data_IF_900860897384
#
_entry.id   IF_900860897384
#
_cell.length_a   1.000
_cell.length_b   1.000
_cell.length_c   1.000
_cell.angle_alpha   90.00
_cell.angle_beta   90.00
_cell.angle_gamma   90.00
#
_symmetry.space_group_name_H-M   'P 1'
#
loop_
_entity.id
_entity.type
_entity.pdbx_description
1 polymer ?
2 non-polymer ?
3 non-polymer ?
4 non-polymer ?
5 non-polymer ?
6 non-polymer ?
7 water ?
#
# COMPACT_ATOMS: atom_id res chain seq x y z
N UNK A 4 -20.02 -27.49 -7.76
CA UNK A 4 -19.84 -26.03 -7.49
C UNK A 4 -19.05 -25.34 -8.61
N UNK A 5 -19.65 -24.33 -9.26
CA UNK A 5 -18.99 -23.40 -10.23
C UNK A 5 -18.07 -22.40 -9.52
N UNK A 6 -16.83 -22.26 -9.98
CA UNK A 6 -15.83 -21.40 -9.35
C UNK A 6 -15.21 -20.53 -10.44
N UNK A 7 -14.37 -19.60 -10.01
CA UNK A 7 -13.57 -18.79 -10.95
C UNK A 7 -12.22 -18.54 -10.30
N UNK A 8 -11.29 -18.09 -11.12
CA UNK A 8 -9.88 -17.86 -10.70
C UNK A 8 -9.61 -16.36 -10.72
N UNK A 9 -9.10 -15.83 -9.59
CA UNK A 9 -8.77 -14.40 -9.50
C UNK A 9 -7.33 -14.31 -8.98
N UNK A 10 -6.52 -13.55 -9.68
CA UNK A 10 -5.07 -13.38 -9.40
C UNK A 10 -4.73 -12.02 -8.81
N UNK A 11 -3.86 -11.99 -7.80
CA UNK A 11 -3.25 -10.72 -7.30
C UNK A 11 -1.73 -10.90 -7.19
N UNK A 12 -0.99 -9.81 -7.28
CA UNK A 12 0.49 -9.92 -7.15
C UNK A 12 0.99 -9.04 -6.02
N UNK A 13 2.29 -9.15 -5.77
CA UNK A 13 3.00 -8.30 -4.81
C UNK A 13 4.42 -8.14 -5.30
N UNK A 14 5.08 -7.04 -4.94
CA UNK A 14 6.56 -6.94 -5.11
C UNK A 14 7.19 -6.67 -3.73
N UNK A 15 8.42 -7.18 -3.56
CA UNK A 15 9.24 -7.05 -2.34
C UNK A 15 9.77 -5.60 -2.19
N UNK A 16 10.25 -5.29 -0.98
CA UNK A 16 10.77 -3.95 -0.63
C UNK A 16 11.97 -3.60 -1.50
N UNK A 17 12.73 -4.60 -1.98
CA UNK A 17 13.84 -4.28 -2.90
C UNK A 17 13.46 -4.13 -4.38
N UNK A 18 12.19 -4.16 -4.73
CA UNK A 18 11.78 -3.94 -6.13
C UNK A 18 12.04 -2.45 -6.41
N UNK A 19 12.62 -2.04 -7.55
CA UNK A 19 13.05 -0.66 -7.70
C UNK A 19 11.90 0.37 -7.71
N UNK A 20 10.65 -0.02 -8.09
CA UNK A 20 9.53 0.99 -8.00
C UNK A 20 9.20 1.15 -6.52
N UNK A 21 9.20 0.04 -5.79
CA UNK A 21 8.81 0.07 -4.35
C UNK A 21 9.88 0.80 -3.55
N UNK A 22 11.14 0.62 -3.88
CA UNK A 22 12.29 1.36 -3.29
C UNK A 22 11.95 2.88 -3.40
N UNK A 23 11.50 3.33 -4.56
CA UNK A 23 11.13 4.77 -4.79
C UNK A 23 9.94 5.18 -3.91
N UNK A 24 8.91 4.35 -3.78
CA UNK A 24 7.78 4.62 -2.86
C UNK A 24 8.34 4.83 -1.45
N UNK A 25 9.22 3.93 -0.96
CA UNK A 25 9.71 4.00 0.42
C UNK A 25 10.58 5.23 0.63
N UNK A 26 11.43 5.61 -0.33
CA UNK A 26 12.31 6.78 -0.21
C UNK A 26 11.37 8.02 -0.15
N UNK A 27 10.38 8.04 -1.01
CA UNK A 27 9.42 9.21 -1.07
C UNK A 27 8.72 9.36 0.29
N UNK A 28 8.26 8.26 0.87
CA UNK A 28 7.56 8.30 2.18
C UNK A 28 8.54 8.51 3.31
N UNK A 29 9.78 8.00 3.27
CA UNK A 29 10.75 8.32 4.34
C UNK A 29 11.00 9.84 4.34
N UNK A 30 11.17 10.42 3.20
CA UNK A 30 11.30 11.90 3.10
C UNK A 30 10.07 12.55 3.73
N UNK A 31 8.86 12.09 3.41
CA UNK A 31 7.66 12.73 3.97
C UNK A 31 7.64 12.60 5.51
N UNK A 32 7.98 11.43 6.09
CA UNK A 32 7.97 11.19 7.55
C UNK A 32 9.00 12.10 8.21
N UNK A 33 10.14 12.28 7.59
CA UNK A 33 11.22 13.13 8.16
C UNK A 33 10.73 14.59 8.19
N UNK A 34 10.01 15.03 7.17
CA UNK A 34 9.45 16.44 7.14
C UNK A 34 8.38 16.59 8.26
N UNK A 35 7.44 15.63 8.38
CA UNK A 35 6.31 15.70 9.31
C UNK A 35 6.81 15.66 10.73
N UNK A 36 7.86 14.86 11.03
CA UNK A 36 8.36 14.71 12.39
C UNK A 36 8.72 16.08 12.94
N UNK A 37 9.35 16.97 12.16
CA UNK A 37 9.67 18.32 12.69
C UNK A 37 8.51 19.30 12.42
N UNK A 38 7.78 19.18 11.32
CA UNK A 38 6.84 20.25 10.86
C UNK A 38 5.59 19.54 10.37
N UNK A 39 4.60 19.31 11.23
CA UNK A 39 3.39 18.59 10.81
C UNK A 39 2.62 19.25 9.68
N UNK A 40 2.87 20.53 9.44
CA UNK A 40 2.18 21.29 8.39
C UNK A 40 2.99 21.28 7.09
N UNK A 41 3.97 20.39 6.92
CA UNK A 41 4.79 20.36 5.69
C UNK A 41 3.88 20.09 4.50
N UNK A 42 4.16 20.75 3.38
CA UNK A 42 3.56 20.37 2.08
C UNK A 42 4.60 19.61 1.30
N UNK A 43 4.27 18.40 0.93
CA UNK A 43 5.27 17.45 0.42
C UNK A 43 4.67 16.82 -0.85
N UNK A 44 5.37 16.95 -1.96
CA UNK A 44 5.10 16.21 -3.22
C UNK A 44 6.48 15.73 -3.69
N UNK A 45 6.93 14.60 -3.13
CA UNK A 45 8.33 14.13 -3.27
C UNK A 45 8.35 12.86 -4.13
N UNK A 46 8.86 13.02 -5.35
CA UNK A 46 8.98 11.95 -6.36
C UNK A 46 10.39 11.37 -6.36
N UNK A 47 10.50 10.08 -6.45
CA UNK A 47 11.83 9.40 -6.48
C UNK A 47 11.92 8.65 -7.83
N UNK A 48 13.07 8.70 -8.48
CA UNK A 48 13.40 7.67 -9.48
C UNK A 48 14.78 7.06 -9.22
N UNK A 49 15.00 5.93 -9.85
CA UNK A 49 16.23 5.14 -9.68
C UNK A 49 16.54 4.40 -10.99
N UNK A 50 17.86 4.21 -11.24
CA UNK A 50 18.42 3.31 -12.29
C UNK A 50 19.82 2.89 -11.79
N UNK A 51 20.54 2.17 -12.60
CA UNK A 51 21.87 1.60 -12.21
C UNK A 51 22.72 2.68 -11.51
N UNK A 52 23.06 2.48 -10.25
CA UNK A 52 23.99 3.34 -9.47
C UNK A 52 23.46 4.77 -9.30
N UNK A 53 22.14 4.99 -9.28
CA UNK A 53 21.63 6.37 -9.12
C UNK A 53 20.25 6.40 -8.44
N UNK A 54 20.06 7.34 -7.51
CA UNK A 54 18.69 7.72 -7.11
C UNK A 54 18.56 9.22 -7.34
N UNK A 55 17.38 9.68 -7.74
CA UNK A 55 17.10 11.13 -7.79
C UNK A 55 15.82 11.39 -7.05
N UNK A 56 15.87 12.31 -6.07
CA UNK A 56 14.65 12.80 -5.40
C UNK A 56 14.33 14.14 -6.02
N UNK A 57 13.06 14.38 -6.29
CA UNK A 57 12.59 15.60 -7.00
C UNK A 57 11.16 15.88 -6.58
N UNK A 58 10.61 16.93 -7.18
CA UNK A 58 9.30 17.49 -6.81
C UNK A 58 9.47 18.70 -5.90
N UNK A 59 8.53 18.91 -4.95
CA UNK A 59 8.32 20.23 -4.34
C UNK A 59 8.02 20.04 -2.86
N UNK A 60 8.68 20.82 -2.02
CA UNK A 60 8.46 20.74 -0.55
C UNK A 60 8.45 22.15 -0.01
N UNK A 61 7.40 22.47 0.77
CA UNK A 61 7.39 23.65 1.62
C UNK A 61 7.40 23.16 3.07
N UNK A 62 8.39 23.55 3.86
CA UNK A 62 8.48 23.08 5.24
C UNK A 62 9.35 24.01 6.07
N UNK A 63 9.19 23.92 7.38
CA UNK A 63 10.12 24.48 8.36
C UNK A 63 11.16 23.43 8.73
N UNK A 64 10.91 22.16 8.41
CA UNK A 64 11.82 21.09 8.84
C UNK A 64 13.22 21.28 8.22
N UNK A 65 14.21 20.65 8.82
CA UNK A 65 15.58 20.56 8.29
C UNK A 65 15.86 19.09 8.01
N UNK A 66 15.84 18.71 6.74
CA UNK A 66 15.86 17.29 6.35
C UNK A 66 17.05 17.04 5.47
N UNK A 67 17.78 15.96 5.74
CA UNK A 67 18.96 15.60 4.95
C UNK A 67 18.47 14.60 3.88
N UNK A 68 18.03 15.10 2.76
CA UNK A 68 17.44 14.24 1.71
C UNK A 68 18.42 13.12 1.36
N UNK A 69 19.67 13.49 1.06
CA UNK A 69 20.66 12.46 0.65
C UNK A 69 20.74 11.39 1.71
N UNK A 70 20.88 11.77 2.98
CA UNK A 70 21.02 10.79 4.04
C UNK A 70 19.78 9.88 4.12
N UNK A 71 18.57 10.41 4.01
CA UNK A 71 17.30 9.61 4.00
C UNK A 71 17.37 8.60 2.85
N UNK A 72 17.86 9.04 1.70
CA UNK A 72 17.92 8.14 0.51
C UNK A 72 18.88 6.99 0.88
N UNK A 73 20.07 7.33 1.41
CA UNK A 73 21.11 6.29 1.69
C UNK A 73 20.64 5.36 2.81
N UNK A 74 20.13 5.90 3.92
CA UNK A 74 19.64 5.09 5.07
C UNK A 74 18.50 4.15 4.61
N UNK A 75 17.58 4.63 3.78
CA UNK A 75 16.45 3.80 3.30
C UNK A 75 17.03 2.63 2.46
N UNK A 76 17.87 2.91 1.45
CA UNK A 76 18.50 1.86 0.63
C UNK A 76 19.29 0.87 1.50
N UNK A 77 20.05 1.36 2.48
CA UNK A 77 20.88 0.48 3.31
C UNK A 77 19.97 -0.43 4.15
N UNK A 78 18.92 0.09 4.77
CA UNK A 78 18.04 -0.73 5.64
C UNK A 78 17.32 -1.80 4.80
N UNK A 79 17.06 -1.54 3.52
CA UNK A 79 16.47 -2.57 2.63
C UNK A 79 17.48 -3.71 2.39
N UNK A 80 18.80 -3.45 2.42
CA UNK A 80 19.85 -4.45 2.11
C UNK A 80 20.68 -4.09 0.85
N UNK A 81 20.53 -2.88 0.31
CA UNK A 81 21.28 -2.44 -0.91
C UNK A 81 22.62 -1.91 -0.40
N UNK A 82 23.54 -2.83 -0.14
CA UNK A 82 24.83 -2.52 0.53
C UNK A 82 25.98 -2.72 -0.45
N UNK A 83 25.76 -3.08 -1.69
CA UNK A 83 26.89 -3.26 -2.62
C UNK A 83 26.36 -3.29 -4.03
N UNK A 84 27.24 -3.08 -5.00
CA UNK A 84 26.95 -3.19 -6.44
C UNK A 84 26.38 -4.57 -6.76
N UNK A 85 26.94 -5.61 -6.18
CA UNK A 85 26.56 -7.01 -6.43
C UNK A 85 25.08 -7.27 -6.13
N UNK A 86 24.58 -6.68 -5.05
CA UNK A 86 23.18 -6.88 -4.59
C UNK A 86 22.23 -5.99 -5.40
N UNK A 87 22.77 -4.99 -6.11
CA UNK A 87 22.02 -4.21 -7.13
C UNK A 87 22.05 -2.71 -6.87
N UNK A 88 22.60 -2.23 -5.74
CA UNK A 88 22.83 -0.78 -5.47
C UNK A 88 23.69 -0.64 -4.20
N UNK A 89 24.71 0.20 -4.24
CA UNK A 89 25.53 0.50 -3.06
C UNK A 89 25.00 1.76 -2.42
N UNK A 90 24.35 1.64 -1.26
CA UNK A 90 23.71 2.79 -0.56
C UNK A 90 24.77 3.86 -0.30
N UNK A 91 26.00 3.43 -0.10
CA UNK A 91 27.06 4.30 0.46
C UNK A 91 27.80 4.97 -0.68
N UNK A 92 27.80 4.39 -1.87
CA UNK A 92 28.65 4.86 -2.99
C UNK A 92 27.84 5.31 -4.22
N UNK A 93 26.53 5.04 -4.28
CA UNK A 93 25.73 5.32 -5.48
C UNK A 93 25.59 6.83 -5.55
N UNK A 94 25.37 7.28 -6.75
CA UNK A 94 25.04 8.70 -7.04
C UNK A 94 23.64 9.01 -6.47
N UNK A 95 23.55 10.10 -5.70
CA UNK A 95 22.24 10.59 -5.20
C UNK A 95 22.08 12.05 -5.69
N UNK A 96 21.10 12.29 -6.53
CA UNK A 96 20.83 13.61 -7.14
C UNK A 96 19.68 14.21 -6.33
N UNK A 97 19.94 15.35 -5.67
CA UNK A 97 18.95 16.03 -4.81
C UNK A 97 18.36 17.19 -5.60
N UNK A 98 17.14 17.00 -6.10
CA UNK A 98 16.59 17.80 -7.20
C UNK A 98 15.21 18.30 -6.75
N UNK A 99 15.06 18.57 -5.44
CA UNK A 99 13.78 19.04 -4.86
C UNK A 99 13.75 20.54 -4.90
N UNK A 100 12.61 21.14 -5.22
CA UNK A 100 12.40 22.60 -5.03
C UNK A 100 11.94 22.76 -3.57
N UNK A 101 12.84 23.18 -2.69
CA UNK A 101 12.62 23.32 -1.22
C UNK A 101 12.27 24.80 -0.96
N UNK A 102 11.20 25.10 -0.23
CA UNK A 102 10.77 26.48 0.13
C UNK A 102 10.49 26.47 1.65
N UNK A 103 10.71 27.58 2.35
CA UNK A 103 10.19 27.82 3.70
C UNK A 103 8.79 28.41 3.49
N UNK A 104 7.93 28.35 4.48
CA UNK A 104 6.60 28.91 4.34
C UNK A 104 6.58 30.43 4.11
N UNK A 105 5.47 30.87 3.52
CA UNK A 105 5.23 32.28 3.12
C UNK A 105 5.41 33.13 4.35
N UNK A 106 6.02 34.30 4.20
CA UNK A 106 6.09 35.30 5.27
C UNK A 106 5.10 36.40 4.86
N UNK A 107 4.12 36.71 5.69
CA UNK A 107 3.05 37.70 5.37
C UNK A 107 2.71 38.52 6.60
N UNK A 108 2.12 39.69 6.36
CA UNK A 108 1.69 40.65 7.37
C UNK A 108 0.14 40.72 7.37
N UNK A 109 -0.51 40.47 8.51
CA UNK A 109 -1.97 40.40 8.69
C UNK A 109 -2.59 39.43 7.69
N UNK A 110 -3.72 39.79 7.08
CA UNK A 110 -4.44 38.91 6.08
C UNK A 110 -4.55 39.63 4.73
N UNK A 116 -9.77 28.94 4.85
CA UNK A 116 -9.37 29.34 6.23
C UNK A 116 -9.30 28.10 7.14
N UNK A 117 -10.38 27.77 7.85
CA UNK A 117 -10.42 26.66 8.84
C UNK A 117 -10.55 25.32 8.12
N UNK A 118 -10.21 24.19 8.79
CA UNK A 118 -10.43 22.84 8.26
C UNK A 118 -11.75 22.57 7.52
N UNK A 119 -12.86 23.12 7.98
CA UNK A 119 -14.20 22.84 7.40
C UNK A 119 -14.28 23.42 5.99
N UNK A 120 -13.46 24.42 5.67
CA UNK A 120 -13.65 25.21 4.41
C UNK A 120 -12.46 25.05 3.48
N UNK A 121 -11.33 24.49 3.93
CA UNK A 121 -10.19 24.19 3.01
C UNK A 121 -10.78 23.51 1.75
N UNK A 122 -10.51 24.03 0.55
CA UNK A 122 -10.84 23.33 -0.72
C UNK A 122 -9.91 22.15 -0.91
N UNK A 123 -10.33 21.12 -1.64
CA UNK A 123 -9.44 20.03 -2.05
C UNK A 123 -8.22 20.64 -2.75
N UNK A 124 -7.06 20.01 -2.67
CA UNK A 124 -5.83 20.52 -3.30
C UNK A 124 -5.85 20.22 -4.78
N UNK A 125 -6.69 19.27 -5.20
CA UNK A 125 -6.71 18.77 -6.60
C UNK A 125 -8.10 18.18 -6.83
N UNK A 126 -8.45 17.91 -8.09
CA UNK A 126 -9.64 17.12 -8.45
C UNK A 126 -9.24 15.64 -8.27
N UNK A 127 -10.19 14.74 -8.43
CA UNK A 127 -9.88 13.31 -8.49
C UNK A 127 -10.94 12.51 -7.82
N UNK A 128 -10.80 11.18 -7.94
CA UNK A 128 -11.76 10.28 -7.32
C UNK A 128 -11.01 9.08 -6.73
N UNK A 129 -11.57 8.51 -5.67
CA UNK A 129 -10.85 7.48 -4.89
C UNK A 129 -11.88 6.43 -4.52
N UNK A 130 -11.43 5.18 -4.49
CA UNK A 130 -12.31 4.08 -4.05
C UNK A 130 -11.76 3.36 -2.82
N UNK A 131 -12.71 2.93 -1.99
CA UNK A 131 -12.50 2.11 -0.79
C UNK A 131 -13.18 0.78 -0.99
N UNK A 132 -12.59 -0.31 -0.53
CA UNK A 132 -13.16 -1.67 -0.67
C UNK A 132 -12.97 -2.42 0.64
N UNK A 133 -13.91 -3.30 0.96
CA UNK A 133 -13.75 -4.30 2.01
C UNK A 133 -14.55 -5.54 1.70
N UNK A 134 -14.05 -6.68 2.21
CA UNK A 134 -14.73 -7.98 2.02
C UNK A 134 -14.52 -8.85 3.26
N UNK A 135 -15.53 -9.66 3.60
CA UNK A 135 -15.55 -10.42 4.87
C UNK A 135 -14.77 -11.72 4.71
N UNK A 136 -14.03 -11.90 3.62
CA UNK A 136 -13.38 -13.19 3.31
C UNK A 136 -12.09 -13.38 4.12
N UNK A 137 -11.56 -12.34 4.76
CA UNK A 137 -10.39 -12.45 5.68
C UNK A 137 -10.73 -11.67 6.93
N UNK A 138 -9.99 -11.94 8.03
CA UNK A 138 -10.15 -11.17 9.28
C UNK A 138 -9.81 -9.68 9.09
N UNK A 139 -8.81 -9.38 8.26
CA UNK A 139 -8.45 -7.96 7.94
C UNK A 139 -9.43 -7.33 6.91
N UNK A 140 -10.49 -8.04 6.53
CA UNK A 140 -11.53 -7.61 5.60
C UNK A 140 -10.88 -7.17 4.26
N UNK A 141 -9.88 -7.94 3.80
CA UNK A 141 -9.23 -7.75 2.47
C UNK A 141 -9.41 -8.95 1.60
N UNK A 142 -9.23 -8.81 0.26
CA UNK A 142 -9.27 -9.97 -0.61
C UNK A 142 -8.13 -10.97 -0.34
N UNK A 143 -8.49 -12.25 -0.27
CA UNK A 143 -7.46 -13.29 0.01
C UNK A 143 -6.32 -13.25 -1.02
N UNK A 144 -6.61 -13.26 -2.32
CA UNK A 144 -5.53 -13.26 -3.33
C UNK A 144 -4.44 -12.22 -2.97
N UNK A 145 -4.87 -11.01 -2.70
CA UNK A 145 -3.99 -9.88 -2.36
C UNK A 145 -3.26 -10.14 -1.04
N UNK A 146 -4.00 -10.65 -0.04
CA UNK A 146 -3.44 -10.77 1.33
C UNK A 146 -2.33 -11.84 1.26
N UNK A 147 -2.56 -12.92 0.49
CA UNK A 147 -1.55 -14.04 0.50
C UNK A 147 -0.34 -13.60 -0.33
N UNK A 148 -0.55 -12.95 -1.50
CA UNK A 148 0.58 -12.42 -2.34
C UNK A 148 1.43 -11.53 -1.45
N UNK A 149 0.77 -10.54 -0.83
CA UNK A 149 1.46 -9.54 0.02
C UNK A 149 2.25 -10.26 1.14
N UNK A 150 1.65 -11.24 1.82
CA UNK A 150 2.25 -11.81 3.04
C UNK A 150 3.40 -12.72 2.64
N UNK A 151 3.39 -13.24 1.41
CA UNK A 151 4.54 -14.03 0.90
C UNK A 151 5.72 -13.11 0.64
N UNK A 152 5.45 -11.88 0.22
CA UNK A 152 6.51 -10.89 0.03
C UNK A 152 7.08 -10.46 1.38
N UNK A 153 6.22 -10.17 2.32
CA UNK A 153 6.67 -9.77 3.68
C UNK A 153 7.53 -10.88 4.29
N UNK A 154 7.07 -12.09 4.15
CA UNK A 154 7.79 -13.28 4.69
C UNK A 154 9.17 -13.40 4.05
N UNK A 155 9.30 -13.22 2.74
CA UNK A 155 10.62 -13.24 2.10
C UNK A 155 11.54 -12.25 2.76
N UNK A 156 11.10 -11.00 2.95
CA UNK A 156 11.93 -9.99 3.60
C UNK A 156 12.31 -10.46 5.02
N UNK A 157 11.37 -11.08 5.75
CA UNK A 157 11.61 -11.43 7.15
C UNK A 157 12.65 -12.57 7.23
N UNK A 158 12.56 -13.59 6.38
CA UNK A 158 13.52 -14.74 6.48
C UNK A 158 14.89 -14.40 5.88
N UNK A 159 14.98 -13.36 5.04
CA UNK A 159 16.27 -12.84 4.59
C UNK A 159 16.94 -12.19 5.80
N UNK A 160 16.26 -11.23 6.37
CA UNK A 160 16.87 -10.35 7.37
C UNK A 160 17.14 -11.08 8.65
N UNK A 161 16.33 -12.09 9.04
CA UNK A 161 16.52 -12.76 10.35
C UNK A 161 17.56 -13.87 10.14
N UNK A 162 18.04 -14.05 8.91
CA UNK A 162 19.11 -15.03 8.58
C UNK A 162 18.64 -16.48 8.40
N UNK A 163 17.35 -16.78 8.50
CA UNK A 163 16.81 -18.15 8.21
C UNK A 163 17.09 -18.54 6.75
N UNK A 164 16.98 -17.61 5.82
CA UNK A 164 17.35 -17.83 4.39
C UNK A 164 18.31 -16.70 3.97
N UNK A 165 19.57 -16.80 4.38
CA UNK A 165 20.52 -15.68 4.28
C UNK A 165 20.99 -15.57 2.83
N UNK A 166 20.62 -16.54 2.00
CA UNK A 166 20.92 -16.56 0.53
C UNK A 166 20.04 -15.57 -0.26
N UNK A 167 18.95 -15.15 0.32
CA UNK A 167 18.01 -14.20 -0.34
C UNK A 167 18.66 -12.83 -0.58
N UNK A 168 18.14 -12.11 -1.57
CA UNK A 168 18.50 -10.69 -1.77
C UNK A 168 17.20 -9.92 -1.81
N UNK A 169 17.29 -8.58 -1.74
CA UNK A 169 16.10 -7.73 -1.51
C UNK A 169 14.98 -7.78 -2.53
N UNK A 170 15.30 -7.92 -3.81
CA UNK A 170 14.28 -7.86 -4.86
C UNK A 170 13.50 -9.15 -4.94
N UNK A 171 12.28 -9.06 -5.50
CA UNK A 171 11.48 -10.23 -5.85
C UNK A 171 10.03 -9.91 -5.99
N UNK A 172 9.29 -10.90 -6.46
CA UNK A 172 7.86 -10.70 -6.78
C UNK A 172 7.12 -11.95 -6.37
N UNK A 173 5.85 -11.78 -6.04
CA UNK A 173 5.02 -12.92 -5.66
C UNK A 173 3.68 -12.81 -6.37
N UNK A 174 2.97 -13.90 -6.51
CA UNK A 174 1.65 -13.87 -7.17
C UNK A 174 0.82 -15.07 -6.75
N UNK A 175 -0.46 -14.84 -6.47
CA UNK A 175 -1.36 -15.92 -5.97
C UNK A 175 -2.66 -15.85 -6.75
N UNK A 176 -2.98 -16.99 -7.34
CA UNK A 176 -4.28 -17.25 -7.96
C UNK A 176 -5.17 -18.01 -6.98
N UNK A 177 -6.33 -17.42 -6.67
CA UNK A 177 -7.31 -18.03 -5.75
C UNK A 177 -8.52 -18.47 -6.56
N UNK A 178 -8.96 -19.69 -6.28
CA UNK A 178 -10.23 -20.27 -6.76
C UNK A 178 -11.34 -19.91 -5.78
N UNK A 179 -12.32 -19.15 -6.29
CA UNK A 179 -13.41 -18.56 -5.51
C UNK A 179 -14.76 -19.15 -5.91
N UNK A 180 -15.67 -19.17 -4.96
CA UNK A 180 -17.13 -19.35 -5.22
C UNK A 180 -17.86 -18.02 -4.96
N UNK A 181 -18.83 -17.68 -5.81
CA UNK A 181 -19.71 -16.49 -5.63
C UNK A 181 -21.03 -16.90 -4.94
N UNK A 182 -21.15 -16.63 -3.64
CA UNK A 182 -22.38 -16.86 -2.82
C UNK A 182 -23.20 -15.53 -2.89
N UNK A 183 -23.95 -15.33 -3.97
CA UNK A 183 -24.94 -14.20 -4.03
C UNK A 183 -24.24 -12.84 -3.85
N UNK A 184 -23.07 -12.63 -4.45
CA UNK A 184 -22.31 -11.35 -4.30
C UNK A 184 -21.13 -11.48 -3.36
N UNK A 185 -21.13 -12.46 -2.44
CA UNK A 185 -20.08 -12.66 -1.41
C UNK A 185 -19.03 -13.60 -1.95
N UNK A 186 -17.77 -13.23 -1.73
CA UNK A 186 -16.60 -13.97 -2.25
C UNK A 186 -16.23 -15.02 -1.23
N UNK A 187 -16.28 -16.29 -1.62
CA UNK A 187 -15.96 -17.43 -0.75
C UNK A 187 -14.71 -18.08 -1.29
N UNK A 188 -13.56 -17.86 -0.68
CA UNK A 188 -12.33 -18.46 -1.18
C UNK A 188 -12.47 -19.98 -0.94
N UNK A 189 -12.11 -20.77 -1.94
CA UNK A 189 -12.16 -22.27 -1.88
C UNK A 189 -10.78 -22.84 -1.68
N UNK A 190 -9.81 -22.47 -2.52
CA UNK A 190 -8.45 -23.05 -2.49
C UNK A 190 -7.46 -22.12 -3.20
N UNK A 191 -6.16 -22.31 -2.96
CA UNK A 191 -5.10 -21.65 -3.76
C UNK A 191 -4.82 -22.52 -4.97
N UNK A 192 -4.96 -21.91 -6.14
CA UNK A 192 -4.83 -22.62 -7.44
C UNK A 192 -3.38 -22.60 -7.92
N UNK A 193 -2.75 -21.43 -7.86
CA UNK A 193 -1.34 -21.27 -8.26
C UNK A 193 -0.61 -20.29 -7.34
N UNK A 194 0.61 -20.68 -6.98
CA UNK A 194 1.54 -19.81 -6.26
C UNK A 194 2.81 -19.56 -7.07
N UNK A 195 3.11 -18.30 -7.33
CA UNK A 195 4.32 -17.87 -8.08
C UNK A 195 5.22 -17.06 -7.12
N UNK A 196 6.45 -17.50 -6.97
CA UNK A 196 7.55 -16.69 -6.36
C UNK A 196 8.74 -16.53 -7.30
N UNK A 197 9.14 -15.29 -7.55
CA UNK A 197 10.42 -15.01 -8.22
C UNK A 197 11.27 -14.16 -7.27
N UNK A 198 12.33 -14.72 -6.72
CA UNK A 198 13.12 -13.99 -5.69
C UNK A 198 14.57 -13.82 -6.15
N UNK A 199 15.12 -12.63 -5.91
CA UNK A 199 16.57 -12.39 -6.03
C UNK A 199 17.31 -13.30 -5.03
N UNK A 200 18.55 -13.63 -5.33
CA UNK A 200 19.36 -14.53 -4.48
C UNK A 200 20.85 -14.37 -4.79
N UNK A 201 21.69 -15.00 -3.95
CA UNK A 201 23.16 -14.95 -4.12
C UNK A 201 23.64 -16.13 -4.96
N UNK A 202 24.95 -16.26 -5.17
CA UNK A 202 25.54 -17.27 -6.10
C UNK A 202 25.82 -18.58 -5.36
N UNK A 203 25.67 -18.64 -4.04
CA UNK A 203 26.00 -19.87 -3.27
C UNK A 203 24.98 -20.96 -3.63
N UNK A 204 23.70 -20.58 -3.59
CA UNK A 204 22.54 -21.46 -3.38
C UNK A 204 22.14 -22.11 -4.70
N UNK A 205 21.84 -23.40 -4.70
CA UNK A 205 21.39 -24.11 -5.93
C UNK A 205 19.90 -23.85 -6.17
N UNK A 206 19.43 -24.19 -7.37
CA UNK A 206 18.00 -24.10 -7.73
C UNK A 206 17.16 -25.00 -6.80
N UNK A 207 17.70 -26.13 -6.37
CA UNK A 207 16.94 -27.10 -5.54
C UNK A 207 16.82 -26.57 -4.11
N UNK A 208 17.88 -25.96 -3.57
CA UNK A 208 17.86 -25.36 -2.21
C UNK A 208 16.86 -24.19 -2.27
N UNK A 209 16.88 -23.40 -3.34
CA UNK A 209 15.92 -22.24 -3.47
C UNK A 209 14.47 -22.76 -3.38
N UNK A 210 14.08 -23.70 -4.24
CA UNK A 210 12.75 -24.34 -4.24
C UNK A 210 12.37 -24.93 -2.87
N UNK A 211 13.21 -25.77 -2.27
CA UNK A 211 12.99 -26.34 -0.93
C UNK A 211 12.77 -25.25 0.15
N UNK A 212 13.65 -24.24 0.25
CA UNK A 212 13.55 -23.18 1.28
C UNK A 212 12.28 -22.32 1.01
N UNK A 213 11.93 -22.07 -0.25
CA UNK A 213 10.70 -21.26 -0.58
C UNK A 213 9.46 -22.05 -0.11
N UNK A 214 9.43 -23.38 -0.24
CA UNK A 214 8.23 -24.16 0.14
C UNK A 214 8.16 -24.17 1.67
N UNK A 215 9.25 -24.54 2.35
CA UNK A 215 9.23 -24.80 3.82
C UNK A 215 9.28 -23.53 4.64
N UNK A 216 10.07 -22.55 4.21
CA UNK A 216 10.35 -21.36 5.07
C UNK A 216 9.41 -20.22 4.67
N UNK A 217 8.81 -20.24 3.48
CA UNK A 217 8.00 -19.06 3.01
C UNK A 217 6.53 -19.46 2.79
N UNK A 218 6.24 -20.38 1.85
CA UNK A 218 4.87 -20.77 1.48
C UNK A 218 4.15 -21.42 2.66
N UNK A 219 4.72 -22.46 3.26
CA UNK A 219 4.03 -23.29 4.27
C UNK A 219 3.63 -22.44 5.49
N UNK A 220 4.49 -21.54 6.00
CA UNK A 220 4.11 -20.70 7.13
C UNK A 220 3.05 -19.63 6.78
N UNK A 221 2.94 -19.22 5.52
CA UNK A 221 2.05 -18.08 5.17
C UNK A 221 0.66 -18.63 4.80
N UNK A 222 0.60 -19.61 3.92
CA UNK A 222 -0.68 -20.02 3.28
C UNK A 222 -1.32 -21.08 4.14
N UNK A 223 -2.52 -20.83 4.70
CA UNK A 223 -3.21 -21.86 5.49
C UNK A 223 -3.27 -23.20 4.77
N UNK A 224 -2.95 -24.29 5.45
CA UNK A 224 -3.03 -25.67 4.91
C UNK A 224 -4.43 -25.94 4.34
N UNK A 225 -5.51 -25.39 4.91
CA UNK A 225 -6.86 -25.67 4.35
C UNK A 225 -6.96 -25.20 2.92
N UNK A 226 -6.12 -24.28 2.45
CA UNK A 226 -6.26 -23.80 1.05
C UNK A 226 -5.31 -24.48 0.11
N UNK A 227 -4.39 -25.31 0.61
CA UNK A 227 -3.36 -25.96 -0.23
C UNK A 227 -3.72 -27.42 -0.35
N UNK A 228 -3.52 -27.99 -1.53
CA UNK A 228 -3.78 -29.41 -1.84
C UNK A 228 -2.79 -29.83 -2.92
N UNK A 229 -2.90 -31.10 -3.28
CA UNK A 229 -2.04 -31.86 -4.20
C UNK A 229 -2.14 -31.28 -5.63
N UNK A 230 -3.18 -30.52 -5.96
CA UNK A 230 -3.32 -29.92 -7.31
C UNK A 230 -2.81 -28.46 -7.38
N UNK A 231 -2.46 -27.85 -6.25
CA UNK A 231 -2.00 -26.43 -6.25
C UNK A 231 -0.71 -26.36 -7.11
N UNK A 232 -0.63 -25.41 -8.04
CA UNK A 232 0.57 -25.27 -8.93
C UNK A 232 1.59 -24.32 -8.27
N UNK A 233 2.86 -24.76 -8.20
CA UNK A 233 3.98 -23.92 -7.71
C UNK A 233 4.92 -23.56 -8.88
N UNK A 234 5.13 -22.28 -9.07
CA UNK A 234 6.18 -21.73 -9.95
C UNK A 234 7.19 -21.04 -9.02
N UNK A 235 8.37 -21.63 -8.86
CA UNK A 235 9.45 -21.09 -7.99
C UNK A 235 10.65 -20.69 -8.86
N UNK A 236 10.93 -19.41 -8.97
CA UNK A 236 11.96 -18.87 -9.90
C UNK A 236 11.79 -19.52 -11.28
N UNK A 237 10.61 -19.42 -11.94
CA UNK A 237 10.41 -20.12 -13.21
C UNK A 237 11.33 -19.64 -14.32
N UNK A 238 11.88 -18.43 -14.28
CA UNK A 238 12.71 -17.95 -15.39
C UNK A 238 14.21 -18.15 -15.12
N UNK A 239 14.60 -19.07 -14.27
CA UNK A 239 16.02 -19.33 -13.97
C UNK A 239 16.56 -18.39 -12.89
N UNK A 240 17.84 -18.07 -12.95
CA UNK A 240 18.55 -17.44 -11.81
C UNK A 240 18.24 -15.92 -11.79
N UNK A 241 18.18 -15.36 -10.59
CA UNK A 241 17.84 -13.94 -10.29
C UNK A 241 18.88 -13.45 -9.30
N UNK A 242 20.09 -13.20 -9.80
CA UNK A 242 21.22 -12.74 -8.96
C UNK A 242 21.26 -11.19 -8.92
N UNK A 243 21.17 -10.55 -10.10
CA UNK A 243 21.11 -9.07 -10.25
C UNK A 243 19.67 -8.59 -10.01
N UNK A 244 19.51 -7.52 -9.26
CA UNK A 244 18.20 -7.01 -8.86
C UNK A 244 18.26 -5.53 -8.53
N UNK A 245 17.19 -5.07 -7.96
CA UNK A 245 16.92 -3.65 -7.68
C UNK A 245 17.15 -2.78 -8.89
N UNK A 246 17.70 -1.55 -8.66
CA UNK A 246 17.88 -0.58 -9.73
C UNK A 246 18.83 -1.02 -10.84
N UNK A 247 19.69 -2.03 -10.58
CA UNK A 247 20.71 -2.41 -11.58
C UNK A 247 20.03 -2.95 -12.87
N UNK A 248 20.27 -2.30 -13.99
CA UNK A 248 19.66 -2.67 -15.27
C UNK A 248 18.14 -2.53 -15.26
N UNK A 249 17.53 -1.77 -14.33
CA UNK A 249 16.04 -1.78 -14.18
C UNK A 249 15.38 -0.62 -13.39
N UNK A 250 14.90 0.38 -14.09
CA UNK A 250 14.48 1.71 -13.57
C UNK A 250 13.24 1.62 -12.69
N UNK A 251 13.27 2.32 -11.54
CA UNK A 251 12.13 2.49 -10.62
C UNK A 251 11.64 3.93 -10.61
N UNK A 252 10.37 4.12 -10.29
CA UNK A 252 9.69 5.46 -10.11
C UNK A 252 8.66 5.32 -8.99
N UNK A 253 8.47 6.38 -8.24
CA UNK A 253 7.38 6.48 -7.24
C UNK A 253 6.04 6.29 -7.97
N UNK A 254 5.10 5.63 -7.34
CA UNK A 254 3.70 5.59 -7.79
C UNK A 254 3.45 4.65 -8.95
N UNK A 255 4.23 3.56 -9.06
CA UNK A 255 4.09 2.57 -10.16
C UNK A 255 3.56 1.22 -9.67
N UNK A 256 3.12 1.13 -8.40
CA UNK A 256 2.58 -0.11 -7.82
C UNK A 256 1.29 0.22 -7.10
N UNK A 257 0.40 1.01 -7.75
CA UNK A 257 -0.80 1.53 -7.04
C UNK A 257 -1.82 0.44 -6.71
N UNK A 258 -1.88 -0.64 -7.47
CA UNK A 258 -2.82 -1.78 -7.26
C UNK A 258 -2.27 -2.67 -6.13
N UNK A 259 -0.97 -2.93 -6.06
CA UNK A 259 -0.34 -3.62 -4.91
C UNK A 259 -0.52 -2.74 -3.67
N UNK A 260 -0.59 -1.40 -3.80
CA UNK A 260 -0.71 -0.52 -2.59
C UNK A 260 -2.15 -0.61 -2.02
N UNK A 261 -3.10 -1.11 -2.79
CA UNK A 261 -4.54 -1.06 -2.47
C UNK A 261 -5.16 -2.44 -2.40
N UNK A 262 -5.80 -2.92 -3.47
CA UNK A 262 -6.72 -4.09 -3.38
C UNK A 262 -6.41 -5.19 -4.41
N UNK A 263 -5.30 -5.13 -5.15
CA UNK A 263 -4.81 -6.28 -5.92
C UNK A 263 -5.71 -6.60 -7.11
N UNK A 264 -6.47 -5.61 -7.58
CA UNK A 264 -7.38 -5.86 -8.73
C UNK A 264 -8.82 -5.88 -8.29
N UNK A 265 -9.08 -6.03 -6.98
CA UNK A 265 -10.45 -6.00 -6.43
C UNK A 265 -10.94 -4.53 -6.24
N UNK A 266 -12.22 -4.39 -6.10
CA UNK A 266 -12.77 -3.04 -5.85
C UNK A 266 -12.52 -2.18 -7.05
N UNK A 267 -11.83 -1.08 -6.92
CA UNK A 267 -11.50 -0.21 -8.06
C UNK A 267 -10.34 0.69 -7.63
N UNK A 268 -9.79 1.45 -8.57
CA UNK A 268 -8.82 2.54 -8.30
C UNK A 268 -9.21 3.79 -9.10
N UNK A 269 -9.02 4.91 -8.47
CA UNK A 269 -9.27 6.25 -9.09
C UNK A 269 -8.02 6.81 -9.77
N UNK A 270 -6.82 6.21 -9.61
CA UNK A 270 -5.58 6.56 -10.31
C UNK A 270 -4.49 7.25 -9.51
N UNK A 271 -4.79 7.87 -8.38
CA UNK A 271 -3.80 8.64 -7.59
C UNK A 271 -2.84 7.73 -6.80
N UNK A 272 -1.54 7.93 -6.99
CA UNK A 272 -0.49 7.30 -6.15
C UNK A 272 -0.56 7.91 -4.75
N UNK A 273 0.03 7.22 -3.80
CA UNK A 273 0.05 7.62 -2.35
C UNK A 273 1.37 8.25 -1.94
N UNK A 274 2.49 7.51 -2.18
CA UNK A 274 3.77 7.83 -1.55
C UNK A 274 4.31 9.19 -1.98
N UNK A 275 4.93 9.88 -1.03
CA UNK A 275 5.63 11.15 -1.25
C UNK A 275 4.64 12.28 -1.16
N UNK A 276 3.36 11.95 -0.90
CA UNK A 276 2.33 13.02 -0.78
C UNK A 276 1.98 13.24 0.71
N UNK A 277 1.98 14.51 1.14
CA UNK A 277 1.52 14.85 2.50
C UNK A 277 0.02 14.53 2.59
N UNK A 278 -0.47 14.16 3.79
CA UNK A 278 -1.77 13.54 3.95
C UNK A 278 -2.96 14.52 3.85
N UNK A 279 -2.71 15.79 3.64
CA UNK A 279 -3.77 16.75 3.22
C UNK A 279 -4.19 16.46 1.77
N UNK A 280 -3.31 15.89 0.96
CA UNK A 280 -3.65 15.58 -0.46
C UNK A 280 -4.76 14.55 -0.52
N UNK A 281 -5.87 14.91 -1.13
CA UNK A 281 -7.08 14.03 -1.19
C UNK A 281 -6.73 12.66 -1.81
N UNK A 282 -5.77 12.55 -2.71
CA UNK A 282 -5.38 11.20 -3.22
C UNK A 282 -5.09 10.23 -2.08
N UNK A 283 -4.50 10.74 -0.97
CA UNK A 283 -4.11 9.91 0.16
C UNK A 283 -5.22 9.92 1.21
N UNK A 284 -5.63 11.09 1.71
CA UNK A 284 -6.58 11.16 2.85
C UNK A 284 -7.94 10.63 2.33
N UNK A 285 -8.26 10.91 1.06
CA UNK A 285 -9.54 10.50 0.41
C UNK A 285 -9.56 8.98 0.35
N UNK A 286 -8.54 8.39 -0.22
CA UNK A 286 -8.47 6.91 -0.30
C UNK A 286 -8.54 6.31 1.10
N UNK A 287 -7.79 6.85 2.06
CA UNK A 287 -7.78 6.23 3.41
C UNK A 287 -9.19 6.27 4.00
N UNK A 288 -9.88 7.41 3.96
CA UNK A 288 -11.20 7.47 4.60
C UNK A 288 -12.20 6.55 3.89
N UNK A 289 -12.12 6.38 2.56
CA UNK A 289 -13.11 5.49 1.93
C UNK A 289 -12.70 4.04 2.23
N UNK A 290 -11.45 3.74 2.53
CA UNK A 290 -11.15 2.37 3.08
C UNK A 290 -11.85 2.24 4.43
N UNK A 291 -11.72 3.25 5.28
CA UNK A 291 -12.32 3.14 6.63
C UNK A 291 -13.87 2.98 6.49
N UNK A 292 -14.48 3.71 5.57
CA UNK A 292 -15.94 3.66 5.31
C UNK A 292 -16.33 2.23 4.88
N UNK A 293 -15.77 1.74 3.79
CA UNK A 293 -16.09 0.41 3.25
C UNK A 293 -15.85 -0.61 4.36
N UNK A 294 -14.76 -0.51 5.12
CA UNK A 294 -14.37 -1.51 6.14
C UNK A 294 -15.42 -1.43 7.25
N UNK A 295 -15.95 -0.26 7.52
CA UNK A 295 -16.90 -0.04 8.65
C UNK A 295 -18.30 -0.54 8.24
N UNK A 296 -18.65 -0.43 6.97
CA UNK A 296 -19.91 -0.99 6.39
C UNK A 296 -19.91 -2.50 6.62
N UNK A 297 -18.85 -3.19 6.23
CA UNK A 297 -18.76 -4.66 6.42
C UNK A 297 -18.71 -5.00 7.92
N UNK A 298 -17.79 -4.43 8.68
CA UNK A 298 -17.51 -4.84 10.07
C UNK A 298 -18.76 -4.64 10.93
N UNK A 299 -19.55 -3.61 10.68
CA UNK A 299 -20.80 -3.37 11.43
C UNK A 299 -21.88 -4.42 11.04
N UNK A 300 -21.69 -5.24 10.00
CA UNK A 300 -22.66 -6.27 9.55
C UNK A 300 -23.69 -5.77 8.54
N UNK A 301 -23.61 -4.54 8.00
CA UNK A 301 -24.54 -4.07 6.96
C UNK A 301 -24.35 -4.77 5.63
N UNK A 302 -23.22 -5.45 5.39
CA UNK A 302 -22.95 -6.06 4.07
C UNK A 302 -21.79 -7.02 4.25
N UNK A 303 -21.57 -7.91 3.28
CA UNK A 303 -20.39 -8.81 3.31
C UNK A 303 -19.21 -8.22 2.53
N UNK A 304 -19.52 -7.32 1.59
CA UNK A 304 -18.57 -6.63 0.68
C UNK A 304 -19.09 -5.20 0.42
N UNK A 305 -18.20 -4.27 0.11
CA UNK A 305 -18.62 -2.88 -0.10
C UNK A 305 -17.55 -2.16 -0.90
N UNK A 306 -18.02 -1.30 -1.79
CA UNK A 306 -17.17 -0.39 -2.59
C UNK A 306 -17.72 0.98 -2.38
N UNK A 307 -16.84 1.95 -2.11
CA UNK A 307 -17.22 3.37 -1.91
C UNK A 307 -16.35 4.26 -2.78
N UNK A 308 -16.95 5.21 -3.52
CA UNK A 308 -16.22 6.20 -4.33
C UNK A 308 -16.55 7.55 -3.75
N UNK A 309 -15.51 8.38 -3.69
CA UNK A 309 -15.67 9.82 -3.44
C UNK A 309 -14.94 10.54 -4.58
N UNK A 310 -15.36 11.78 -4.87
CA UNK A 310 -14.68 12.59 -5.89
C UNK A 310 -14.63 14.05 -5.42
N UNK A 311 -13.63 14.78 -5.90
CA UNK A 311 -13.32 16.18 -5.47
C UNK A 311 -13.08 17.10 -6.65
N UNK A 312 -13.34 18.39 -6.43
CA UNK A 312 -12.90 19.51 -7.31
C UNK A 312 -11.82 20.35 -6.61
N UNK A 313 -10.78 20.76 -7.33
CA UNK A 313 -9.75 21.67 -6.74
C UNK A 313 -10.46 22.92 -6.25
N UNK A 314 -10.17 23.33 -5.00
CA UNK A 314 -10.75 24.53 -4.36
C UNK A 314 -12.16 24.33 -3.85
N UNK A 315 -12.69 23.12 -3.84
CA UNK A 315 -14.06 22.89 -3.29
C UNK A 315 -13.92 21.93 -2.12
N UNK A 316 -14.43 22.31 -0.93
CA UNK A 316 -14.33 21.43 0.24
C UNK A 316 -15.21 20.16 0.21
N UNK A 317 -16.47 20.28 -0.24
CA UNK A 317 -17.41 19.13 -0.21
C UNK A 317 -17.19 18.25 -1.44
N UNK A 318 -17.24 16.90 -1.27
CA UNK A 318 -17.07 15.99 -2.40
C UNK A 318 -18.11 16.25 -3.50
N UNK A 319 -17.70 16.07 -4.74
CA UNK A 319 -18.63 16.21 -5.88
C UNK A 319 -19.62 15.07 -5.95
N UNK A 320 -19.22 13.87 -5.51
CA UNK A 320 -20.04 12.65 -5.60
C UNK A 320 -19.57 11.65 -4.56
N UNK A 321 -20.51 10.88 -4.04
CA UNK A 321 -20.25 9.66 -3.24
C UNK A 321 -21.08 8.51 -3.79
N UNK A 322 -20.56 7.29 -3.74
CA UNK A 322 -21.46 6.14 -3.97
C UNK A 322 -20.97 4.93 -3.19
N UNK A 323 -21.97 4.09 -2.90
CA UNK A 323 -21.82 2.77 -2.27
C UNK A 323 -22.38 1.68 -3.15
N UNK A 324 -21.63 0.59 -3.23
CA UNK A 324 -22.07 -0.63 -3.91
C UNK A 324 -21.74 -1.79 -2.98
N UNK A 325 -22.77 -2.57 -2.61
CA UNK A 325 -22.55 -3.79 -1.79
C UNK A 325 -22.52 -5.06 -2.60
N UNK A 326 -22.51 -5.02 -3.92
CA UNK A 326 -22.51 -6.26 -4.72
C UNK A 326 -23.72 -7.15 -4.33
N UNK A 327 -24.83 -6.51 -3.99
CA UNK A 327 -26.10 -7.13 -3.53
C UNK A 327 -25.94 -7.96 -2.24
N UNK A 328 -24.93 -7.66 -1.40
CA UNK A 328 -24.72 -8.34 -0.09
C UNK A 328 -25.29 -7.49 1.03
N UNK A 329 -25.68 -6.26 0.75
CA UNK A 329 -26.17 -5.41 1.84
C UNK A 329 -27.46 -6.01 2.41
N UNK A 330 -27.65 -5.92 3.73
CA UNK A 330 -28.83 -6.43 4.45
C UNK A 330 -29.87 -5.31 4.48
N UNK A 331 -29.46 -4.11 4.08
CA UNK A 331 -30.39 -2.96 3.90
C UNK A 331 -30.03 -2.32 2.57
N UNK A 332 -30.90 -1.47 1.97
CA UNK A 332 -30.66 -0.98 0.60
C UNK A 332 -29.37 -0.13 0.55
N UNK A 333 -28.68 -0.17 -0.60
CA UNK A 333 -27.41 0.57 -0.81
C UNK A 333 -27.71 2.07 -0.64
N UNK A 334 -28.92 2.53 -1.02
CA UNK A 334 -29.24 3.98 -0.89
C UNK A 334 -29.21 4.35 0.59
N UNK A 335 -29.65 3.46 1.45
CA UNK A 335 -29.67 3.74 2.90
C UNK A 335 -28.25 3.68 3.46
N UNK A 336 -27.45 2.69 3.02
CA UNK A 336 -26.04 2.63 3.46
C UNK A 336 -25.33 3.92 3.01
N UNK A 337 -25.59 4.38 1.79
CA UNK A 337 -25.04 5.68 1.32
C UNK A 337 -25.35 6.81 2.30
N UNK A 338 -26.62 6.90 2.70
CA UNK A 338 -27.07 7.91 3.68
C UNK A 338 -26.29 7.77 4.99
N UNK A 339 -26.10 6.57 5.53
CA UNK A 339 -25.42 6.35 6.84
C UNK A 339 -23.92 6.67 6.71
N UNK A 340 -23.29 6.31 5.59
CA UNK A 340 -21.88 6.68 5.28
C UNK A 340 -21.75 8.21 5.26
N UNK A 341 -22.62 8.92 4.54
CA UNK A 341 -22.45 10.40 4.39
C UNK A 341 -22.65 11.06 5.76
N UNK A 342 -23.48 10.48 6.60
CA UNK A 342 -23.83 11.05 7.92
C UNK A 342 -22.70 10.84 8.91
N UNK A 343 -22.00 9.70 8.81
CA UNK A 343 -21.05 9.23 9.83
C UNK A 343 -19.63 9.70 9.48
N UNK A 344 -19.31 9.89 8.19
CA UNK A 344 -17.93 10.21 7.77
C UNK A 344 -17.88 11.66 7.32
N UNK A 345 -16.74 12.32 7.51
CA UNK A 345 -16.57 13.72 7.06
C UNK A 345 -15.58 13.76 5.90
N UNK A 346 -16.06 13.85 4.66
CA UNK A 346 -15.18 13.78 3.46
C UNK A 346 -14.47 15.11 3.18
N UNK A 347 -14.61 16.14 4.02
CA UNK A 347 -13.93 17.44 3.72
C UNK A 347 -12.45 17.29 3.99
N UNK A 348 -11.56 17.66 3.02
CA UNK A 348 -10.12 17.43 3.12
C UNK A 348 -9.43 17.88 4.43
N UNK A 349 -9.73 19.09 4.89
CA UNK A 349 -9.20 19.56 6.19
C UNK A 349 -9.65 18.70 7.36
N UNK A 350 -10.84 18.08 7.29
CA UNK A 350 -11.38 17.33 8.42
C UNK A 350 -10.84 15.89 8.36
N UNK A 351 -10.65 15.32 7.18
CA UNK A 351 -10.19 13.91 7.07
C UNK A 351 -8.81 13.81 7.72
N UNK A 352 -7.91 14.77 7.44
CA UNK A 352 -6.51 14.75 7.97
C UNK A 352 -6.51 14.78 9.50
N UNK A 353 -7.34 15.62 10.07
CA UNK A 353 -7.53 15.77 11.56
C UNK A 353 -8.14 14.49 12.10
N UNK A 354 -9.22 13.95 11.50
CA UNK A 354 -9.99 12.80 12.06
C UNK A 354 -9.13 11.52 12.04
N UNK A 355 -8.26 11.33 11.06
CA UNK A 355 -7.37 10.14 10.96
C UNK A 355 -6.00 10.47 11.54
N UNK A 356 -5.84 11.68 12.06
CA UNK A 356 -4.65 12.09 12.85
C UNK A 356 -3.40 11.93 12.00
N UNK A 357 -3.47 12.27 10.70
CA UNK A 357 -2.44 11.86 9.71
C UNK A 357 -1.16 12.70 9.77
N UNK A 358 -1.19 13.90 10.34
CA UNK A 358 0.01 14.78 10.44
C UNK A 358 0.92 14.45 11.62
N UNK A 359 0.44 13.74 12.65
CA UNK A 359 1.23 13.33 13.85
C UNK A 359 2.53 12.60 13.44
N UNK A 360 3.67 13.13 13.93
CA UNK A 360 5.02 12.80 13.46
C UNK A 360 5.71 11.77 14.34
N UNK A 361 6.74 11.11 13.80
CA UNK A 361 7.81 10.51 14.60
C UNK A 361 7.64 9.02 14.84
N UNK A 362 6.75 8.33 14.10
CA UNK A 362 6.51 6.86 14.23
C UNK A 362 6.79 6.13 12.91
N UNK A 363 7.37 6.82 11.94
CA UNK A 363 7.67 6.21 10.63
C UNK A 363 6.42 5.68 9.97
N UNK A 364 5.28 6.36 10.20
CA UNK A 364 3.94 5.92 9.80
C UNK A 364 3.90 5.69 8.29
N UNK A 365 4.32 6.66 7.49
CA UNK A 365 4.14 6.53 6.01
C UNK A 365 5.16 5.60 5.41
N UNK A 366 6.39 5.59 5.90
CA UNK A 366 7.38 4.57 5.45
C UNK A 366 6.82 3.17 5.69
N UNK A 367 6.10 2.91 6.80
CA UNK A 367 5.41 1.62 7.00
C UNK A 367 4.43 1.30 5.87
N UNK A 368 3.68 2.27 5.34
CA UNK A 368 2.64 2.01 4.34
C UNK A 368 3.29 1.74 2.98
N UNK A 369 4.55 2.14 2.75
CA UNK A 369 5.13 2.16 1.37
C UNK A 369 5.71 0.80 0.92
N UNK A 370 5.58 -0.23 1.73
CA UNK A 370 5.81 -1.64 1.32
C UNK A 370 4.75 -2.52 1.96
N UNK A 371 4.21 -3.48 1.18
CA UNK A 371 3.31 -4.57 1.63
C UNK A 371 1.93 -4.04 1.98
N UNK A 372 1.57 -2.91 1.37
CA UNK A 372 0.18 -2.46 1.24
C UNK A 372 -0.21 -1.40 2.24
N UNK A 373 -1.09 -0.48 1.83
CA UNK A 373 -1.64 0.58 2.70
C UNK A 373 -2.80 0.06 3.55
N UNK A 374 -3.48 -1.04 3.15
CA UNK A 374 -4.71 -1.50 3.82
C UNK A 374 -4.56 -2.94 4.34
N UNK A 375 -5.37 -3.24 5.35
CA UNK A 375 -5.45 -4.59 5.95
C UNK A 375 -4.42 -4.84 7.01
N UNK A 376 -3.72 -3.83 7.54
CA UNK A 376 -2.69 -4.01 8.59
C UNK A 376 -3.24 -3.51 9.92
N UNK A 377 -2.75 -4.05 11.01
CA UNK A 377 -3.34 -3.81 12.35
C UNK A 377 -2.58 -2.74 13.11
N UNK A 378 -1.41 -2.41 12.63
CA UNK A 378 -0.56 -1.34 13.21
C UNK A 378 -1.42 -0.16 13.65
N UNK A 379 -1.28 0.34 14.90
CA UNK A 379 -2.09 1.43 15.39
C UNK A 379 -1.88 2.80 14.68
N UNK A 380 -0.77 2.99 13.97
CA UNK A 380 -0.58 4.18 13.10
C UNK A 380 -1.51 4.11 11.87
N UNK A 381 -2.11 2.97 11.62
CA UNK A 381 -3.00 2.82 10.43
C UNK A 381 -4.42 3.15 10.89
N UNK A 382 -4.67 4.44 11.11
CA UNK A 382 -5.89 4.90 11.79
C UNK A 382 -7.10 4.60 10.92
N UNK A 383 -6.94 4.48 9.59
CA UNK A 383 -8.04 4.26 8.64
C UNK A 383 -8.53 2.80 8.73
N UNK A 384 -7.76 1.97 9.44
CA UNK A 384 -8.09 0.53 9.60
C UNK A 384 -8.95 0.38 10.87
N UNK A 385 -9.13 1.46 11.62
CA UNK A 385 -9.95 1.36 12.87
C UNK A 385 -11.42 1.54 12.44
N UNK A 386 -12.26 0.54 12.75
CA UNK A 386 -13.70 0.56 12.32
C UNK A 386 -14.42 1.64 13.12
N UNK A 387 -15.23 2.44 12.44
CA UNK A 387 -16.19 3.34 13.10
C UNK A 387 -17.49 2.58 13.38
N UNK A 388 -18.01 2.64 14.61
CA UNK A 388 -19.34 2.14 14.89
C UNK A 388 -20.37 2.95 14.10
N UNK A 389 -21.26 2.23 13.44
CA UNK A 389 -22.32 2.87 12.65
C UNK A 389 -23.66 2.37 13.18
N UNK A 390 -24.62 3.28 13.27
CA UNK A 390 -26.04 3.03 13.64
C UNK A 390 -26.84 2.60 12.39
N UNK A 391 -27.64 1.54 12.39
CA UNK A 391 -28.41 1.23 11.13
C UNK A 391 -29.82 0.66 11.35
N UNK A 392 -29.91 -0.64 11.70
CA UNK A 392 -31.15 -1.44 11.96
C UNK A 392 -31.95 -1.87 10.73
N UNK A 393 -32.68 -3.00 10.89
CA UNK A 393 -33.46 -3.72 9.83
C UNK A 393 -32.56 -4.57 8.92
#
# INVERSE_FOLDING_TARGET
SNAMETFLFTSESVNEGHPDKLCDQISDAVLDACLEQDPDSKVACETCTKTNMVMVFGEITTKATVDYEKIVRDTCRAIGFVSDDVGLDADKCKVLVNIEQQSPDIAQGVHGHFTKCPEEIGAGDQGHMFGYATDETPELMPLSHVLATKLGARLTEVRKNGTCAWLRPDGKTQVTVEYYNDKGAMVPIRVHTVLISTQHDETVTNDEIARDLKEHVIKPVIPEKYLDEKTIFHLNPSGRFVIGGPHGDAGLTGRKIIIDTYGGWGAHGGGAFSGKDPTKVDRSGAYIVRQAAKSVVANGMARRALVQVSYAIGVPEPLSVFVDTYETGLIPDKEILKIVKESFDFRPGMMTINLDLKRGGNGRFLKTAAYGHFGRDDPDFTWEVVKPLKWDKPQA
#
